data_IF_738535144462
#
_entry.id   IF_738535144462
#
_cell.length_a   1.000
_cell.length_b   1.000
_cell.length_c   1.000
_cell.angle_alpha   90.00
_cell.angle_beta   90.00
_cell.angle_gamma   90.00
#
_symmetry.space_group_name_H-M   'P 1'
#
loop_
_entity.id
_entity.type
_entity.pdbx_description
1 polymer ?
#
# COMPACT_ATOMS: atom_id res chain seq x y z
N UNK A 1 -13.20 -24.93 15.51
CA UNK A 1 -13.82 -23.39 14.58
C UNK A 1 -13.78 -23.47 13.17
N UNK A 2 -14.70 -23.27 12.38
CA UNK A 2 -14.33 -22.96 11.15
C UNK A 2 -14.80 -21.40 10.72
N UNK A 3 -14.49 -21.14 9.06
CA UNK A 3 -14.35 -20.02 8.96
C UNK A 3 -15.17 -19.01 9.28
N UNK A 4 -16.61 -19.51 8.69
CA UNK A 4 -17.60 -18.64 9.04
C UNK A 4 -18.22 -18.49 10.64
N UNK A 5 -17.66 -19.14 11.57
CA UNK A 5 -17.35 -18.82 12.88
C UNK A 5 -16.77 -18.02 13.48
N UNK A 6 -15.52 -17.92 12.57
CA UNK A 6 -14.35 -16.98 13.23
C UNK A 6 -14.78 -15.45 12.28
N UNK A 7 -14.76 -15.49 11.25
CA UNK A 7 -15.24 -14.30 10.55
C UNK A 7 -16.98 -13.73 11.50
N UNK A 8 -17.57 -14.20 12.38
CA UNK A 8 -18.80 -13.72 13.03
C UNK A 8 -18.21 -13.25 14.04
N UNK A 9 -17.35 -13.99 14.99
CA UNK A 9 -16.47 -13.80 15.77
C UNK A 9 -15.39 -12.48 16.16
N UNK A 10 -15.06 -12.15 14.88
CA UNK A 10 -13.76 -11.09 14.55
C UNK A 10 -14.45 -10.02 14.05
N UNK A 11 -15.30 -9.78 13.41
CA UNK A 11 -16.33 -8.91 13.17
C UNK A 11 -17.29 -8.48 14.44
N UNK A 12 -17.58 -9.12 15.55
CA UNK A 12 -18.23 -8.74 16.34
C UNK A 12 -17.10 -7.91 17.41
N UNK A 13 -15.80 -8.44 17.52
CA UNK A 13 -14.33 -7.86 18.28
C UNK A 13 -14.25 -6.72 17.38
N UNK A 14 -14.13 -6.47 16.34
CA UNK A 14 -13.78 -5.26 15.34
C UNK A 14 -15.03 -4.11 15.04
N UNK A 15 -15.97 -3.76 16.13
CA UNK A 15 -17.21 -3.07 15.80
C UNK A 15 -16.54 -1.61 15.77
N UNK A 16 -15.24 -1.15 16.67
CA UNK A 16 -14.60 0.30 16.37
C UNK A 16 -14.20 0.33 14.91
N UNK A 17 -13.66 -0.54 13.95
CA UNK A 17 -13.02 -0.64 12.48
C UNK A 17 -14.75 0.05 12.22
N UNK A 18 -14.18 0.93 11.40
CA UNK A 18 -14.75 1.54 9.99
C UNK A 18 -15.24 0.43 8.87
N UNK A 19 -14.64 -0.90 9.05
CA UNK A 19 -14.80 -2.44 8.35
C UNK A 19 -14.60 -2.90 8.76
N UNK A 20 -15.10 -3.87 9.91
CA UNK A 20 -15.78 -4.89 10.40
C UNK A 20 -15.20 -6.06 9.46
N UNK A 21 -16.33 -6.12 8.81
CA UNK A 21 -16.24 -7.20 7.78
C UNK A 21 -15.06 -7.71 6.90
N UNK A 22 -14.61 -6.26 6.27
CA UNK A 22 -13.36 -6.62 5.31
C UNK A 22 -12.46 -6.71 5.82
N UNK A 23 -12.39 -5.92 7.02
CA UNK A 23 -10.86 -6.40 7.93
C UNK A 23 -10.74 -7.75 8.34
N UNK A 24 -11.76 -8.34 8.66
CA UNK A 24 -12.05 -9.92 9.54
C UNK A 24 -11.53 -10.67 7.89
N UNK A 25 -12.14 -10.47 6.96
CA UNK A 25 -12.27 -11.21 5.22
C UNK A 25 -10.55 -11.08 5.17
N UNK A 26 -10.40 -10.13 5.15
CA UNK A 26 -8.55 -10.16 4.81
C UNK A 26 -7.61 -10.71 5.64
N UNK A 27 -7.93 -10.59 6.59
CA UNK A 27 -7.38 -11.12 7.73
C UNK A 27 -6.92 -12.75 7.46
N UNK A 28 -8.46 -13.21 7.42
CA UNK A 28 -9.02 -14.60 7.15
C UNK A 28 -7.93 -14.90 5.63
N UNK A 29 -8.25 -14.45 4.37
CA UNK A 29 -7.55 -14.47 3.63
C UNK A 29 -6.23 -14.98 3.30
N UNK A 30 -5.62 -13.72 4.26
CA UNK A 30 -4.23 -13.82 4.58
C UNK A 30 -4.00 -14.94 5.08
N UNK A 31 -4.21 -15.51 6.07
CA UNK A 31 -3.71 -16.55 6.88
C UNK A 31 -4.32 -18.04 6.61
N UNK A 32 -4.87 -17.88 4.98
CA UNK A 32 -5.88 -19.07 4.86
C UNK A 32 -5.28 -19.24 3.32
N UNK A 33 -4.71 -18.03 2.91
CA UNK A 33 -4.80 -18.13 1.67
C UNK A 33 -5.30 -18.32 0.84
N UNK A 34 -6.68 -18.79 1.10
CA UNK A 34 -8.03 -19.10 0.39
C UNK A 34 -8.44 -17.56 0.03
N UNK A 35 -9.00 -17.17 -1.35
CA UNK A 35 -9.17 -15.97 -1.84
C UNK A 35 -10.85 -15.78 -1.27
N UNK A 36 -11.52 -15.04 -1.07
CA UNK A 36 -12.63 -14.58 -0.79
C UNK A 36 -14.10 -15.32 -1.14
N UNK A 37 -13.86 -15.39 -2.58
CA UNK A 37 -15.05 -16.54 -2.94
C UNK A 37 -14.87 -17.81 -2.21
N UNK A 38 -13.98 -18.41 -2.29
CA UNK A 38 -13.70 -20.00 -1.22
C UNK A 38 -14.20 -19.61 -0.30
N UNK A 39 -13.86 -18.80 0.17
CA UNK A 39 -14.00 -18.25 2.16
C UNK A 39 -15.76 -17.98 2.14
N UNK A 40 -16.20 -17.57 1.43
CA UNK A 40 -18.02 -17.68 1.03
C UNK A 40 -18.82 -19.01 0.86
N UNK A 41 -17.79 -19.42 -0.05
CA UNK A 41 -18.54 -20.45 -0.82
C UNK A 41 -18.55 -21.54 0.12
N UNK A 42 -17.67 -21.85 1.11
CA UNK A 42 -17.13 -23.24 2.33
C UNK A 42 -16.53 -22.83 3.14
N UNK A 43 -17.81 -21.64 4.09
CA UNK A 43 -17.27 -21.46 5.32
C UNK A 43 -17.51 -22.19 6.20
N UNK A 44 -17.95 -23.43 5.96
CA UNK A 44 -17.61 -24.77 6.63
C UNK A 44 -16.30 -24.86 7.28
N UNK A 45 -15.28 -24.89 6.35
CA UNK A 45 -14.21 -25.11 6.57
C UNK A 45 -13.05 -25.01 7.57
N UNK A 46 -12.29 -25.86 8.39
CA UNK A 46 -12.12 -25.62 9.54
C UNK A 46 -10.69 -25.25 9.60
N UNK A 47 -10.60 -24.38 10.78
CA UNK A 47 -9.16 -24.03 10.46
C UNK A 47 -8.26 -24.80 11.52
N UNK A 48 -7.08 -24.66 11.30
CA UNK A 48 -6.08 -25.55 11.96
C UNK A 48 -5.63 -24.94 13.05
N UNK A 49 -5.35 -25.28 13.83
CA UNK A 49 -4.47 -24.50 15.00
C UNK A 49 -3.38 -23.46 14.85
N UNK A 50 -2.57 -23.78 14.05
CA UNK A 50 -1.62 -22.67 13.85
C UNK A 50 -2.35 -21.53 13.52
N UNK A 51 -3.51 -22.07 12.08
CA UNK A 51 -3.70 -20.90 11.54
C UNK A 51 -4.89 -19.87 12.73
N UNK A 52 -5.68 -20.58 13.74
CA UNK A 52 -6.48 -19.92 14.79
C UNK A 52 -5.48 -19.03 15.59
N UNK A 53 -4.12 -19.74 16.11
CA UNK A 53 -3.29 -18.72 16.86
C UNK A 53 -2.89 -17.83 15.97
N UNK A 54 -2.54 -17.60 14.75
CA UNK A 54 -1.89 -16.50 13.75
C UNK A 54 -3.16 -15.61 13.84
N UNK A 55 -4.51 -15.78 13.41
CA UNK A 55 -5.16 -15.52 13.01
C UNK A 55 -6.00 -14.56 14.49
N UNK A 56 -5.56 -15.22 15.88
CA UNK A 56 -6.11 -14.52 17.12
C UNK A 56 -4.82 -13.12 17.24
N UNK A 57 -3.55 -13.84 17.15
CA UNK A 57 -2.81 -12.58 17.01
C UNK A 57 -3.03 -11.29 16.26
N UNK A 58 -3.12 -11.22 15.05
CA UNK A 58 -3.59 -10.48 13.90
C UNK A 58 -4.48 -9.78 14.78
N UNK A 59 -6.01 -10.31 14.99
CA UNK A 59 -7.26 -9.81 15.56
C UNK A 59 -6.42 -8.65 16.76
N UNK A 60 -6.04 -9.03 17.46
CA UNK A 60 -5.67 -8.71 18.55
C UNK A 60 -5.07 -6.94 18.77
N UNK A 61 -4.35 -7.03 17.53
CA UNK A 61 -2.93 -5.71 16.63
C UNK A 61 -4.51 -5.26 15.87
N UNK A 62 -5.40 -5.85 15.34
CA UNK A 62 -6.18 -4.87 14.68
C UNK A 62 -7.51 -4.42 15.35
N UNK A 63 -7.80 -4.81 16.58
CA UNK A 63 -8.54 -4.56 18.17
C UNK A 63 -7.50 -3.13 18.56
N UNK A 64 -6.58 -3.03 18.68
CA UNK A 64 -5.82 -1.89 19.11
C UNK A 64 -5.53 -0.88 18.04
N UNK A 65 -6.03 -1.04 16.48
CA UNK A 65 -6.25 -0.45 15.94
C UNK A 65 -4.86 -0.30 14.53
N UNK A 66 -3.72 -0.82 14.61
CA UNK A 66 -3.23 -1.45 13.58
C UNK A 66 -3.53 -1.34 12.27
N UNK A 67 -3.17 -0.37 11.23
CA UNK A 67 -4.13 -0.44 9.48
C UNK A 67 -4.09 -2.41 9.23
N UNK A 68 -4.60 -2.86 9.03
CA UNK A 68 -5.12 -4.05 8.03
C UNK A 68 -3.90 -4.46 7.14
N UNK A 69 -3.12 -3.32 6.06
CA UNK A 69 -2.31 -3.49 5.37
C UNK A 69 -0.55 -3.65 5.94
N UNK A 70 -0.89 -3.45 7.19
CA UNK A 70 0.53 -3.49 7.98
C UNK A 70 0.88 -4.70 8.72
N UNK A 71 -0.39 -5.68 8.75
CA UNK A 71 -0.55 -6.75 9.32
C UNK A 71 -0.91 -7.47 8.55
N UNK A 72 -1.42 -7.69 7.25
CA UNK A 72 -0.50 -8.51 5.92
C UNK A 72 0.71 -8.15 5.30
N UNK A 73 1.18 -6.46 5.44
CA UNK A 73 2.27 -6.31 4.63
C UNK A 73 2.26 -6.01 3.39
N UNK A 74 0.83 -6.07 2.98
CA UNK A 74 0.62 -5.37 1.34
C UNK A 74 -0.73 -4.64 1.71
N UNK A 75 -0.66 -3.84 0.05
CA UNK A 75 -1.62 -3.12 -0.11
C UNK A 75 -1.83 -2.87 -1.69
N UNK A 76 -2.72 -3.37 -1.82
CA UNK A 76 -3.16 -3.22 -3.47
C UNK A 76 -3.11 -1.45 -3.84
N UNK A 77 -2.72 -1.40 -4.86
CA UNK A 77 -2.57 0.31 -5.23
C UNK A 77 -2.90 0.20 -6.77
N UNK A 78 -3.39 0.99 -7.95
CA UNK A 78 -3.51 0.68 -9.23
C UNK A 78 -3.39 -0.89 -9.76
N UNK A 79 -3.92 -2.06 -8.96
CA UNK A 79 -3.65 -3.39 -9.20
C UNK A 79 -2.43 -4.05 -9.02
N UNK A 80 -1.60 -2.82 -8.57
CA UNK A 80 -0.41 -3.83 -8.01
C UNK A 80 -0.27 -3.95 -6.42
N UNK A 81 -0.18 -5.44 -6.31
CA UNK A 81 0.59 -5.53 -5.19
C UNK A 81 1.87 -4.94 -4.34
N UNK A 82 1.66 -3.57 -3.70
CA UNK A 82 2.99 -3.20 -3.34
C UNK A 82 3.11 -4.17 -1.66
N UNK A 83 4.45 -3.97 -1.14
CA UNK A 83 4.15 -4.32 0.14
C UNK A 83 4.44 -2.91 0.90
N UNK A 84 4.01 -2.69 2.14
CA UNK A 84 4.05 -1.79 2.66
C UNK A 84 4.47 -1.81 4.60
N UNK A 85 5.22 -0.86 4.80
CA UNK A 85 5.40 -0.77 5.60
C UNK A 85 5.30 0.22 7.19
N UNK A 86 5.61 0.46 8.17
CA UNK A 86 5.37 1.86 8.64
C UNK A 86 6.91 3.19 8.60
N UNK A 87 7.88 2.72 7.41
CA UNK A 87 8.12 3.45 6.83
C UNK A 87 8.14 4.15 6.03
N UNK A 88 7.14 4.30 5.52
CA UNK A 88 6.34 5.01 4.70
C UNK A 88 4.71 5.55 5.15
N UNK A 89 3.83 6.29 4.05
CA UNK A 89 3.05 6.21 3.92
C UNK A 89 2.10 4.74 3.34
N UNK A 90 1.22 4.13 3.95
CA UNK A 90 0.16 2.93 3.43
C UNK A 90 -0.31 3.73 1.80
N UNK A 91 -0.19 3.56 1.06
CA UNK A 91 -0.92 4.40 -0.48
C UNK A 91 -2.59 3.90 -0.76
N UNK A 92 -3.12 5.10 -0.81
CA UNK A 92 -4.44 5.51 -0.49
C UNK A 92 -5.11 5.73 -1.38
N UNK A 93 -6.10 5.19 -1.81
CA UNK A 93 -6.84 4.96 -3.13
C UNK A 93 -7.24 6.69 -3.59
N UNK A 94 -7.76 7.65 -3.19
CA UNK A 94 -7.62 8.79 -3.59
C UNK A 94 -6.08 8.96 -4.42
N UNK A 95 -5.14 8.72 -3.90
CA UNK A 95 -4.00 9.06 -4.82
C UNK A 95 -3.93 8.64 -6.06
N UNK A 96 -4.98 7.82 -6.49
CA UNK A 96 -5.03 7.18 -8.12
C UNK A 96 -5.31 8.07 -8.58
N UNK A 97 -6.20 8.97 -8.32
CA UNK A 97 -6.37 10.51 -9.10
C UNK A 97 -5.13 10.88 -9.60
N UNK A 98 -4.85 10.73 -9.09
CA UNK A 98 -3.05 11.78 -9.29
C UNK A 98 -2.12 11.02 -10.34
N UNK A 99 -2.62 9.81 -10.17
CA UNK A 99 -2.21 8.69 -11.57
C UNK A 99 -2.66 9.23 -12.39
N UNK A 100 -4.07 8.88 -12.63
CA UNK A 100 -4.71 9.13 -14.16
C UNK A 100 -4.70 10.58 -14.56
N UNK A 101 -4.96 11.19 -13.66
CA UNK A 101 -4.66 13.01 -13.94
C UNK A 101 -3.13 13.41 -15.08
N UNK A 102 -2.14 12.45 -14.17
CA UNK A 102 -0.69 12.64 -15.11
C UNK A 102 -0.54 11.78 -16.06
N UNK A 103 -1.43 10.39 -16.22
CA UNK A 103 -1.53 9.86 -17.53
C UNK A 103 -2.29 10.58 -18.47
N UNK A 104 -3.34 11.28 -18.58
CA UNK A 104 -4.08 12.36 -19.05
C UNK A 104 -2.88 13.39 -19.99
N UNK A 105 -1.86 13.79 -19.23
CA UNK A 105 -1.48 14.88 -19.42
C UNK A 105 0.42 15.27 -19.79
N UNK A 106 0.37 13.50 -19.80
CA UNK A 106 1.67 12.69 -20.76
C UNK A 106 1.79 13.02 -21.96
N UNK A 107 3.43 13.04 -22.63
CA UNK A 107 3.26 13.00 -24.10
C UNK A 107 2.89 12.02 -24.80
N UNK A 108 2.33 11.70 -25.53
CA UNK A 108 2.40 10.63 -26.43
C UNK A 108 3.49 9.82 -26.73
N UNK A 109 5.18 11.15 -26.75
CA UNK A 109 5.57 10.50 -26.89
C UNK A 109 6.67 9.66 -25.68
N UNK A 110 7.58 9.01 -25.80
CA UNK A 110 8.63 9.00 -24.59
C UNK A 110 9.32 9.98 -23.87
N UNK A 111 9.27 9.82 -22.70
CA UNK A 111 9.41 11.02 -21.65
C UNK A 111 10.16 10.84 -20.17
N UNK A 112 10.06 11.39 -19.99
CA UNK A 112 11.12 11.44 -18.41
C UNK A 112 9.69 11.79 -17.54
N UNK A 113 9.61 11.37 -16.28
CA UNK A 113 8.68 11.52 -15.20
C UNK A 113 9.52 11.65 -13.84
N UNK A 114 9.47 12.30 -12.94
CA UNK A 114 9.97 12.60 -11.76
C UNK A 114 9.12 11.95 -10.91
N UNK A 115 9.11 11.70 -9.49
CA UNK A 115 8.10 11.04 -8.56
C UNK A 115 9.06 11.59 -7.06
N UNK A 116 8.16 12.35 -6.17
CA UNK A 116 8.90 13.02 -5.53
C UNK A 116 8.30 12.41 -4.16
N UNK A 117 8.77 12.35 -2.98
CA UNK A 117 8.67 11.69 -1.88
C UNK A 117 7.79 10.11 -2.20
N UNK A 118 8.31 9.18 -2.82
CA UNK A 118 7.74 8.20 -3.19
C UNK A 118 7.29 7.16 -2.55
N UNK A 119 7.75 7.13 -1.47
CA UNK A 119 7.03 6.15 -0.53
C UNK A 119 7.28 4.62 -0.64
N UNK A 120 6.58 3.86 -0.82
CA UNK A 120 6.10 2.62 -1.38
C UNK A 120 6.54 2.82 -2.99
N UNK A 121 7.14 3.49 -3.77
CA UNK A 121 6.65 3.41 -5.03
C UNK A 121 5.40 3.56 -5.82
N UNK A 122 4.43 3.76 -4.94
CA UNK A 122 3.23 3.61 -5.27
C UNK A 122 2.93 4.35 -6.81
N UNK A 123 2.80 5.79 -7.13
CA UNK A 123 2.72 6.45 -8.12
C UNK A 123 3.53 6.23 -8.85
N UNK A 124 4.97 6.34 -8.56
CA UNK A 124 5.74 5.89 -9.87
C UNK A 124 5.91 4.41 -10.85
N UNK A 125 5.64 3.72 -10.15
CA UNK A 125 5.00 2.18 -10.09
C UNK A 125 4.33 1.94 -11.49
N UNK A 126 3.27 2.66 -10.76
CA UNK A 126 1.91 2.58 -11.53
C UNK A 126 2.07 3.36 -13.14
N UNK A 127 2.80 4.44 -12.75
CA UNK A 127 2.97 5.54 -14.21
C UNK A 127 3.82 4.35 -14.99
N UNK A 128 4.92 4.00 -14.44
CA UNK A 128 5.75 3.00 -15.43
C UNK A 128 5.15 1.83 -15.84
N UNK A 129 4.01 1.07 -15.46
CA UNK A 129 3.64 0.13 -15.78
C UNK A 129 2.34 0.46 -16.51
N UNK A 130 1.66 1.59 -16.77
CA UNK A 130 0.96 2.37 -18.05
C UNK A 130 1.62 2.66 -19.02
N UNK A 131 3.39 3.26 -18.63
CA UNK A 131 4.06 4.31 -19.96
C UNK A 131 5.08 2.91 -19.83
N UNK A 132 5.35 2.24 -20.19
CA UNK A 132 6.63 1.55 -20.40
C UNK A 132 7.92 2.12 -21.25
N UNK A 133 7.31 2.79 -22.31
CA UNK A 133 8.07 3.57 -22.99
C UNK A 133 8.87 4.54 -22.18
N UNK A 134 8.52 5.24 -21.06
CA UNK A 134 8.59 6.34 -19.89
C UNK A 134 9.74 5.94 -19.29
N UNK A 135 10.80 6.65 -18.82
CA UNK A 135 11.78 6.70 -17.99
C UNK A 135 11.45 7.41 -16.61
N UNK A 136 11.10 6.32 -15.24
CA UNK A 136 10.56 7.38 -14.41
C UNK A 136 11.82 7.27 -13.51
N UNK A 137 11.71 8.15 -12.35
CA UNK A 137 13.12 8.78 -11.62
C UNK A 137 11.93 9.11 -10.58
N UNK A 138 12.26 7.95 -9.61
CA UNK A 138 11.53 7.86 -7.81
C UNK A 138 12.55 8.54 -7.15
N UNK A 139 12.16 9.35 -6.12
CA UNK A 139 13.27 9.84 -5.03
C UNK A 139 12.53 9.85 -3.37
N UNK A 140 13.33 9.57 -2.44
CA UNK A 140 12.86 9.47 -1.12
C UNK A 140 13.46 10.02 -0.51
N UNK A 141 13.30 10.98 1.18
CA UNK A 141 14.76 11.00 2.02
C UNK A 141 14.87 9.88 2.61
N UNK A 142 13.80 9.65 3.16
CA UNK A 142 13.69 8.24 3.66
C UNK A 142 14.60 6.76 3.26
N UNK A 143 15.77 6.74 4.12
CA UNK A 143 16.43 5.32 3.31
C UNK A 143 15.76 3.78 3.67
N UNK A 144 14.52 3.60 4.55
CA UNK A 144 14.17 2.66 4.13
C UNK A 144 12.78 2.86 3.37
N UNK A 145 12.34 4.04 3.01
CA UNK A 145 10.94 4.40 1.99
C UNK A 145 11.99 3.87 0.55
N UNK A 146 13.03 3.92 0.24
CA UNK A 146 13.81 4.04 -0.73
C UNK A 146 13.88 2.53 -1.14
N UNK A 147 14.25 1.87 0.03
CA UNK A 147 14.83 0.52 0.28
C UNK A 147 12.80 -0.13 -0.41
N UNK A 148 12.17 0.08 0.22
CA UNK A 148 10.39 -0.44 0.15
C UNK A 148 10.58 -0.19 -0.94
N UNK A 149 10.50 0.85 -2.15
CA UNK A 149 10.12 1.05 -3.47
C UNK A 149 10.85 0.45 -4.65
N UNK A 150 12.77 0.32 -4.02
CA UNK A 150 12.97 -0.61 -4.85
C UNK A 150 12.57 -2.33 -4.42
N UNK A 151 11.96 -2.72 -3.64
CA UNK A 151 11.74 -4.44 -3.33
C UNK A 151 10.40 -4.31 -4.51
N UNK A 152 9.74 -3.00 -3.94
CA UNK A 152 8.07 -3.11 -4.64
C UNK A 152 8.19 -3.43 -6.44
N UNK A 153 9.57 -2.33 -6.91
CA UNK A 153 9.90 -2.33 -8.01
C UNK A 153 10.46 -3.82 -8.58
N UNK A 154 11.29 -4.37 -7.29
CA UNK A 154 11.97 -5.74 -7.71
C UNK A 154 10.94 -6.93 -8.24
N UNK A 155 9.81 -6.66 -7.06
CA UNK A 155 8.81 -7.87 -6.76
C UNK A 155 7.94 -7.64 -7.97
N UNK A 156 7.46 -6.69 -8.71
CA UNK A 156 6.58 -6.40 -9.62
C UNK A 156 7.14 -6.38 -10.87
N UNK A 157 9.26 -6.85 -10.72
CA UNK A 157 9.48 -6.78 -12.26
C UNK A 157 9.73 -5.70 -12.97
N UNK A 158 9.20 -4.42 -12.52
CA UNK A 158 9.36 -2.85 -13.46
C UNK A 158 11.23 -2.19 -13.63
N UNK A 159 11.22 -2.62 -14.54
CA UNK A 159 12.33 -1.96 -14.98
C UNK A 159 12.60 -0.64 -15.54
N UNK A 160 11.71 -0.13 -15.50
CA UNK A 160 11.66 1.37 -16.35
C UNK A 160 11.78 2.53 -15.13
N UNK A 161 11.98 1.96 -13.60
CA UNK A 161 11.84 2.91 -13.12
C UNK A 161 13.54 2.73 -11.71
N UNK A 162 13.95 4.49 -11.48
CA UNK A 162 15.24 4.42 -11.14
C UNK A 162 14.87 5.01 -9.46
N UNK A 163 14.84 4.33 -8.62
CA UNK A 163 14.82 4.74 -6.85
C UNK A 163 16.29 5.54 -6.83
N UNK A 164 15.97 6.03 -5.84
CA UNK A 164 17.10 6.91 -5.41
C UNK A 164 16.64 7.62 -4.11
N UNK A 165 17.65 7.46 -3.16
CA UNK A 165 17.55 8.45 -1.90
C UNK A 165 18.48 10.38 -2.33
N UNK A 166 17.17 11.14 -1.97
CA UNK A 166 17.04 12.56 -2.34
C UNK A 166 16.63 13.18 -1.06
N UNK A 167 17.16 14.22 -0.74
CA UNK A 167 16.22 15.50 -0.06
C UNK A 167 15.49 16.44 -1.17
N UNK A 168 14.45 16.08 -1.64
CA UNK A 168 13.92 16.62 -2.53
C UNK A 168 14.49 16.41 -3.86
N UNK A 169 15.06 17.94 -4.63
CA UNK A 169 15.90 17.79 -5.68
C UNK A 169 17.11 17.41 -5.62
N UNK A 170 17.84 16.99 -4.56
CA UNK A 170 19.62 17.22 -4.23
C UNK A 170 20.06 16.25 -4.45
N UNK A 171 19.52 15.58 -5.09
CA UNK A 171 20.26 13.89 -5.58
C UNK A 171 20.11 13.82 -7.37
N UNK A 172 19.44 15.16 -7.56
CA UNK A 172 19.18 15.10 -9.12
C UNK A 172 20.14 15.91 -10.17
N UNK A 173 20.86 17.17 -9.26
CA UNK A 173 22.46 17.03 -10.82
C UNK A 173 21.51 18.27 -11.54
N UNK A 174 20.33 18.65 -11.47
CA UNK A 174 20.20 19.49 -12.42
C UNK A 174 19.42 18.99 -14.02
N UNK A 175 19.02 17.31 -13.65
CA UNK A 175 18.25 17.25 -14.82
C UNK A 175 16.60 17.97 -14.64
N UNK A 176 16.34 17.15 -15.82
CA UNK A 176 14.89 17.59 -16.03
C UNK A 176 14.00 16.71 -16.24
N UNK A 177 12.93 16.90 -16.32
CA UNK A 177 11.89 15.64 -16.47
C UNK A 177 10.62 16.55 -16.98
N UNK A 178 9.99 16.12 -18.03
CA UNK A 178 8.64 16.40 -18.81
C UNK A 178 7.57 16.55 -17.59
N UNK A 179 7.30 15.74 -16.69
CA UNK A 179 6.68 15.82 -15.45
C UNK A 179 7.07 15.54 -14.05
N UNK A 180 7.02 16.23 -13.19
CA UNK A 180 7.03 15.71 -11.69
C UNK A 180 5.54 15.78 -11.31
N UNK A 181 5.95 14.79 -10.21
CA UNK A 181 4.89 14.15 -9.48
C UNK A 181 4.76 14.53 -8.54
N UNK A 182 4.22 14.61 -7.52
CA UNK A 182 4.58 14.25 -5.88
C UNK A 182 2.66 14.04 -4.92
N UNK A 183 3.15 13.51 -4.11
CA UNK A 183 2.24 13.51 -3.07
C UNK A 183 2.97 13.45 -1.51
N UNK A 184 2.95 15.07 -1.58
CA UNK A 184 4.19 15.39 -0.29
C UNK A 184 3.55 14.89 0.78
N UNK A 185 3.72 15.05 1.79
CA UNK A 185 3.71 15.33 3.65
C UNK A 185 2.52 16.66 3.53
N UNK A 186 0.68 16.84 3.55
CA UNK A 186 0.45 18.22 3.72
C UNK A 186 -0.64 18.19 4.89
N UNK A 187 -0.46 16.86 5.85
CA UNK A 187 -0.98 17.07 7.34
C UNK A 187 -0.59 18.31 8.19
N UNK A 188 -1.44 19.57 8.33
CA UNK A 188 -0.64 19.84 9.91
C UNK A 188 -0.77 19.17 11.29
N UNK A 189 0.39 19.44 11.67
CA UNK A 189 1.31 19.00 12.71
C UNK A 189 -0.50 18.86 13.81
N UNK A 190 -0.76 19.93 14.07
CA UNK A 190 -2.28 20.02 15.02
C UNK A 190 -3.13 19.39 14.42
N UNK A 191 -3.36 19.16 13.07
CA UNK A 191 -4.67 18.10 12.65
C UNK A 191 -5.08 17.22 13.67
N UNK A 192 -5.95 17.24 14.09
CA UNK A 192 -7.12 16.03 15.24
C UNK A 192 -7.00 14.89 14.27
N UNK A 193 -6.81 14.64 13.20
CA UNK A 193 -6.99 13.32 12.51
C UNK A 193 -5.58 12.56 12.55
N UNK A 194 -4.60 13.22 13.28
CA UNK A 194 -3.06 12.34 13.42
C UNK A 194 -3.26 11.72 15.08
N UNK A 195 -4.65 11.70 15.82
CA UNK A 195 -4.56 11.43 16.98
C UNK A 195 -5.92 9.91 16.54
N UNK A 196 -6.67 10.05 15.25
CA UNK A 196 -7.64 9.12 14.93
C UNK A 196 -7.22 8.04 13.91
N UNK A 197 -7.69 6.74 13.94
CA UNK A 197 -7.93 5.51 12.69
C UNK A 197 -6.27 5.48 12.44
N UNK A 198 -6.47 5.23 11.24
CA UNK A 198 -5.35 4.27 10.67
C UNK A 198 -4.26 5.50 10.56
N UNK A 199 -4.19 6.48 10.48
CA UNK A 199 -3.35 7.72 9.84
C UNK A 199 -2.31 8.14 11.02
N UNK A 200 -2.72 7.38 12.69
CA UNK A 200 -1.56 7.34 13.85
C UNK A 200 -0.55 6.65 13.83
N UNK A 201 -0.59 5.63 12.67
CA UNK A 201 0.28 4.50 12.71
C UNK A 201 1.14 4.35 10.87
#
# INVERSE_FOLDING_TARGET
MDYQHWLREAISQLQASESPRRDAEILLEFVTGKGRTFILAFGETVLTEAQRQRLDTLLERRQRGEPVAHLTGVREFWSLPLFVSPATLIPRPDTECLVEQALARLPASACRILDLGTGTGAIALALATERPDCAVTAVDRMPDAVALATRNKQHLAIDNVCVLQSDWFSALQGQQFDMIVSNPPYIDEQDPHLALGDVRF
#
